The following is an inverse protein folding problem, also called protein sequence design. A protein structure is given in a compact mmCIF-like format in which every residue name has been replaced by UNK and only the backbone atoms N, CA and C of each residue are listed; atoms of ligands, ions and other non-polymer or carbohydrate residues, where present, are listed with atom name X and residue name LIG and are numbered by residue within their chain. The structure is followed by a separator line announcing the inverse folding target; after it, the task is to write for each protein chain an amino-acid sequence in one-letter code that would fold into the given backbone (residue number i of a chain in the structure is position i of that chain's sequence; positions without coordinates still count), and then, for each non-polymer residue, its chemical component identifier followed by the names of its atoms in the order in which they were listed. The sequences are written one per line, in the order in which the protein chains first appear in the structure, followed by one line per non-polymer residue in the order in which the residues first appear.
data_IF_681110278891
#
_entry.id   IF_681110278891
#
_cell.length_a   1.000
_cell.length_b   1.000
_cell.length_c   1.000
_cell.angle_alpha   90.00
_cell.angle_beta   90.00
_cell.angle_gamma   90.00
#
_symmetry.space_group_name_H-M   'P 1'
#
loop_
_entity.id
_entity.type
_entity.pdbx_description
1 polymer ?
#
# COMPACT_ATOMS: atom_id res chain seq x y z
N UNK A 1 11.65 -24.88 -16.09
CA UNK A 1 11.24 -23.85 -16.38
C UNK A 1 11.49 -22.37 -15.51
N UNK A 2 12.38 -21.69 -16.34
CA UNK A 2 12.39 -20.47 -15.16
C UNK A 2 11.07 -19.64 -15.12
N UNK A 3 10.17 -19.48 -14.24
CA UNK A 3 9.41 -18.91 -14.14
C UNK A 3 9.99 -17.10 -13.85
N UNK A 4 10.01 -16.18 -15.68
CA UNK A 4 10.02 -14.91 -14.91
C UNK A 4 9.50 -14.24 -13.66
N UNK A 5 10.42 -13.60 -12.64
CA UNK A 5 9.84 -12.51 -11.89
C UNK A 5 8.95 -11.84 -12.45
N UNK A 6 7.23 -12.07 -12.69
CA UNK A 6 6.70 -10.72 -12.89
C UNK A 6 6.44 -10.63 -11.27
N UNK A 7 6.44 -9.69 -11.18
CA UNK A 7 5.67 -8.87 -9.61
C UNK A 7 4.70 -9.32 -9.62
N UNK A 8 4.02 -8.84 -8.46
CA UNK A 8 2.91 -9.29 -7.95
C UNK A 8 2.14 -8.32 -8.98
N UNK A 9 0.48 -8.71 -9.14
CA UNK A 9 0.14 -7.67 -9.79
C UNK A 9 -0.42 -6.91 -8.59
N UNK A 10 -0.32 -5.34 -9.08
CA UNK A 10 -0.66 -4.31 -8.53
C UNK A 10 -1.76 -4.19 -8.08
N UNK A 11 -2.17 -3.14 -6.84
CA UNK A 11 -3.56 -3.77 -6.43
C UNK A 11 -4.24 -2.37 -6.31
N UNK A 12 -5.07 -2.33 -7.37
CA UNK A 12 -6.06 -1.37 -8.29
C UNK A 12 -6.81 -0.76 -6.77
N UNK A 13 -7.14 0.80 -6.42
CA UNK A 13 -7.91 1.04 -5.66
C UNK A 13 -9.26 0.68 -5.76
N UNK A 14 -9.77 -0.06 -7.00
CA UNK A 14 -10.99 -0.31 -7.31
C UNK A 14 -11.25 -1.63 -6.89
N UNK A 15 -10.28 -2.51 -6.12
CA UNK A 15 -10.33 -3.53 -5.66
C UNK A 15 -11.60 -3.47 -4.63
N UNK A 16 -12.22 -4.49 -3.97
CA UNK A 16 -13.18 -4.81 -2.69
C UNK A 16 -12.06 -4.73 -1.92
N UNK A 17 -11.13 -5.49 -1.27
CA UNK A 17 -10.18 -5.45 -0.47
C UNK A 17 -9.59 -4.02 -0.46
N UNK A 18 -8.95 -3.21 -1.20
CA UNK A 18 -8.62 -1.23 -1.15
C UNK A 18 -9.70 -0.87 -0.72
N UNK A 19 -10.97 -1.08 -0.89
CA UNK A 19 -11.89 -0.01 -0.74
C UNK A 19 -12.14 -0.17 0.40
N UNK A 20 -12.06 -1.66 0.61
CA UNK A 20 -12.72 -1.49 2.36
C UNK A 20 -11.76 -0.74 3.47
N UNK A 21 -10.17 -1.11 2.79
CA UNK A 21 -9.42 -0.22 3.32
C UNK A 21 -8.94 1.25 3.53
N UNK A 22 -9.59 1.52 2.03
CA UNK A 22 -9.73 2.91 1.68
C UNK A 22 -8.26 2.81 1.08
N UNK A 23 -7.57 1.85 0.38
CA UNK A 23 -6.23 2.16 -0.10
C UNK A 23 -6.44 3.07 -1.72
N UNK A 24 -5.32 4.04 -1.75
CA UNK A 24 -5.18 4.96 -2.23
C UNK A 24 -3.45 4.19 -2.89
N UNK A 25 -3.43 4.71 -3.87
CA UNK A 25 -1.77 4.40 -4.71
C UNK A 25 -0.89 5.84 -4.44
N UNK A 26 -0.84 6.72 -4.34
CA UNK A 26 -0.64 8.32 -3.64
C UNK A 26 -1.28 8.81 -2.00
N UNK A 27 -0.34 8.74 -0.86
CA UNK A 27 -0.88 9.23 0.17
C UNK A 27 -1.73 10.59 0.57
N UNK A 28 -1.20 11.67 -0.61
CA UNK A 28 -1.55 12.78 -0.69
C UNK A 28 -2.82 12.71 -1.17
N UNK A 29 -3.44 11.75 -1.63
CA UNK A 29 -4.83 11.45 -2.39
C UNK A 29 -5.80 10.97 -1.34
N UNK A 30 -5.29 10.49 -0.04
CA UNK A 30 -6.46 10.30 0.86
C UNK A 30 -7.47 11.58 1.15
N UNK A 31 -8.56 11.06 1.18
CA UNK A 31 -9.82 11.61 1.58
C UNK A 31 -9.64 12.18 3.05
N UNK A 32 -8.62 13.27 3.51
CA UNK A 32 -8.98 14.00 4.87
C UNK A 32 -10.56 13.55 5.55
N UNK A 33 -11.43 13.97 4.87
CA UNK A 33 -12.64 13.95 5.74
C UNK A 33 -12.70 12.63 6.14
N UNK A 34 -12.60 11.25 5.34
CA UNK A 34 -13.09 10.38 5.82
C UNK A 34 -12.01 9.55 6.39
N UNK A 35 -10.37 10.02 7.22
CA UNK A 35 -9.81 9.73 7.37
C UNK A 35 -9.17 10.60 8.17
N UNK A 36 -9.43 11.27 9.05
CA UNK A 36 -8.98 12.51 9.58
C UNK A 36 -7.62 12.66 10.75
N UNK A 37 -7.81 11.22 11.05
CA UNK A 37 -5.79 10.73 11.97
C UNK A 37 -4.74 10.44 10.88
N UNK A 38 -5.24 10.59 9.30
CA UNK A 38 -3.91 10.47 8.38
C UNK A 38 -3.14 11.42 8.13
N UNK A 39 -1.98 11.29 8.58
CA UNK A 39 -0.75 12.30 8.12
C UNK A 39 -0.38 12.00 6.59
N UNK A 40 0.38 13.22 5.84
CA UNK A 40 1.21 13.24 4.78
C UNK A 40 2.06 12.45 4.65
N UNK A 41 3.14 12.38 6.09
CA UNK A 41 4.25 11.33 6.73
C UNK A 41 3.77 10.04 6.26
N UNK A 42 2.49 9.28 5.94
CA UNK A 42 2.12 8.16 6.40
C UNK A 42 2.13 7.51 4.97
N UNK A 43 3.17 6.09 4.69
CA UNK A 43 3.03 5.59 3.29
C UNK A 43 2.94 3.98 3.56
N UNK A 44 3.05 3.04 2.54
CA UNK A 44 3.19 2.18 2.36
C UNK A 44 4.89 2.18 3.08
N UNK A 45 5.84 2.82 2.19
CA UNK A 45 6.96 2.77 2.77
C UNK A 45 7.88 2.50 3.85
N UNK A 46 7.12 3.62 4.89
CA UNK A 46 6.82 3.70 6.62
C UNK A 46 6.24 2.87 7.20
N UNK A 47 5.13 1.90 6.27
CA UNK A 47 4.43 0.59 6.64
C UNK A 47 4.77 -0.34 7.49
N UNK A 48 4.51 -0.82 8.63
CA UNK A 48 4.79 -2.21 9.01
C UNK A 48 4.93 -3.25 8.49
N UNK A 49 3.30 -3.24 7.54
CA UNK A 49 2.80 -4.36 7.04
C UNK A 49 3.36 -4.38 5.62
N UNK A 50 4.24 -3.37 5.11
CA UNK A 50 4.89 -3.52 3.76
C UNK A 50 6.08 -4.52 3.85
N UNK A 51 6.55 -5.11 3.08
CA UNK A 51 7.43 -6.01 2.24
C UNK A 51 8.12 -5.79 1.71
N UNK A 52 8.14 -4.68 0.58
CA UNK A 52 9.25 -4.89 -0.62
C UNK A 52 10.55 -4.06 -0.20
N UNK A 53 11.26 -4.31 -1.23
CA UNK A 53 12.68 -3.59 -0.67
C UNK A 53 12.60 -2.45 -0.58
N UNK A 54 13.79 -1.45 -0.08
CA UNK A 54 13.93 -0.19 0.25
C UNK A 54 14.53 0.42 -1.29
N UNK A 55 13.25 1.31 -1.24
CA UNK A 55 13.40 2.23 -2.83
C UNK A 55 12.54 1.59 -3.84
N UNK A 56 12.03 0.55 -3.83
CA UNK A 56 11.31 -0.19 -4.52
C UNK A 56 9.79 0.84 -4.69
N UNK A 57 9.43 1.20 -5.88
CA UNK A 57 8.01 1.68 -5.92
C UNK A 57 6.82 1.06 -6.18
N UNK A 58 6.74 0.01 -6.04
CA UNK A 58 6.16 -1.19 -5.65
C UNK A 58 6.21 -2.47 -5.03
N UNK A 59 5.95 -2.92 -3.72
CA UNK A 59 5.95 -4.57 -3.29
C UNK A 59 4.78 -4.96 -2.26
N UNK A 60 4.70 -5.85 -2.07
CA UNK A 60 3.88 -6.77 -1.20
C UNK A 60 3.43 -5.86 -0.33
N UNK A 61 2.17 -6.40 0.22
CA UNK A 61 1.39 -6.01 1.63
C UNK A 61 0.80 -7.41 2.51
N UNK A 62 1.19 -7.49 3.44
CA UNK A 62 0.87 -8.11 4.18
C UNK A 62 -0.63 -8.73 4.31
N UNK A 63 -1.59 -6.97 4.33
CA UNK A 63 -2.74 -7.03 4.22
C UNK A 63 -3.43 -7.48 2.98
N UNK A 64 -2.62 -7.32 2.12
CA UNK A 64 -3.33 -7.32 0.34
C UNK A 64 -2.21 -8.81 0.00
N UNK A 65 -2.30 -10.52 0.44
CA UNK A 65 -1.70 -11.31 -0.14
C UNK A 65 -1.68 -11.42 -1.75
N UNK A 66 -0.72 -11.79 -1.99
CA UNK A 66 -0.66 -11.70 -3.47
C UNK A 66 -0.57 -10.18 -4.17
N UNK A 67 -0.75 -9.29 -4.07
CA UNK A 67 -0.81 -8.03 -4.32
C UNK A 67 0.43 -7.32 -4.30
N UNK A 68 1.28 -6.33 -4.71
CA UNK A 68 1.65 -5.17 -4.53
C UNK A 68 1.33 -3.92 -4.22
N UNK A 69 1.42 -2.86 -3.62
CA UNK A 69 0.86 -1.76 -3.21
C UNK A 69 1.95 -1.06 -3.46
N UNK A 70 1.70 0.39 -4.10
CA UNK A 70 2.76 1.69 -4.62
C UNK A 70 3.04 1.81 -2.61
N UNK A 71 4.50 2.10 -3.04
CA UNK A 71 5.82 2.17 -1.68
C UNK A 71 4.68 3.99 -1.57
N UNK A 72 4.24 4.90 -2.08
CA UNK A 72 3.40 6.25 -1.41
C UNK A 72 2.15 6.15 -1.27
N UNK A 73 1.02 4.70 -1.59
CA UNK A 73 0.19 4.32 -1.07
C UNK A 73 0.06 4.73 0.55
N UNK A 74 -1.20 4.59 0.49
CA UNK A 74 -1.79 4.40 2.20
C UNK A 74 -2.72 3.61 2.09
N UNK A 75 -3.24 2.81 3.09
CA UNK A 75 -4.59 2.25 3.57
C UNK A 75 -4.86 2.64 5.10
N UNK A 76 -5.76 3.02 5.47
CA UNK A 76 -6.63 2.99 6.84
C UNK A 76 -5.97 1.87 7.62
N UNK A 77 -5.59 0.63 7.62
CA UNK A 77 -4.87 -0.38 8.63
C UNK A 77 -3.05 0.23 8.73
N UNK A 78 -3.09 1.69 8.34
CA UNK A 78 -1.63 2.02 8.26
C UNK A 78 -1.19 2.41 9.80
N UNK A 79 0.55 1.58 9.95
CA UNK A 79 0.95 1.50 10.90
C UNK A 79 2.44 1.59 11.08
N UNK A 80 2.55 3.05 11.20
CA UNK A 80 4.17 3.24 11.54
C UNK A 80 5.62 2.30 11.85
N UNK A 81 6.45 1.52 10.82
CA UNK A 81 7.62 1.16 11.49
C UNK A 81 8.13 2.01 12.81
N UNK A 82 8.22 1.18 13.65
CA UNK A 82 8.82 1.20 15.17
C UNK A 82 10.85 1.26 14.38
#
# INVERSE_FOLDING_TARGET
MRASAAGLPHLSPTDPAAQALGYVEDTAQVDQAKYPNHKPSQDCSNCNFYRGAAGAPWGPCQLFPGKDVNAKGWCSAHATRK
#
